data_IF_625856768538
#
_entry.id   IF_625856768538
#
_cell.length_a   1.000
_cell.length_b   1.000
_cell.length_c   1.000
_cell.angle_alpha   90.00
_cell.angle_beta   90.00
_cell.angle_gamma   90.00
#
_symmetry.space_group_name_H-M   'P 1'
#
loop_
_entity.id
_entity.type
_entity.pdbx_description
1 polymer ?
#
# COMPACT_ATOMS: atom_id res chain seq x y z
N UNK A 1 -21.31 68.67 16.17
CA UNK A 1 -19.83 68.73 16.68
C UNK A 1 -19.22 67.65 14.88
N UNK A 2 -18.40 67.98 14.21
CA UNK A 2 -17.87 67.72 12.97
C UNK A 2 -16.53 66.84 13.63
N UNK A 3 -16.47 65.59 13.58
CA UNK A 3 -14.85 65.04 12.87
C UNK A 3 -14.42 64.72 11.74
N UNK A 4 -13.88 64.77 11.12
CA UNK A 4 -13.13 64.39 10.04
C UNK A 4 -12.06 63.50 10.66
N UNK A 5 -12.02 62.28 9.44
CA UNK A 5 -10.86 61.92 8.88
C UNK A 5 -10.66 61.16 7.87
N UNK A 6 -10.65 61.92 6.51
CA UNK A 6 -10.07 61.38 4.79
C UNK A 6 -9.04 62.03 5.03
N UNK A 7 -8.17 60.76 4.54
CA UNK A 7 -7.02 60.73 3.53
C UNK A 7 -5.94 59.50 4.41
N UNK A 8 -5.70 58.86 3.64
CA UNK A 8 -4.63 58.08 2.99
C UNK A 8 -4.53 57.38 1.91
N UNK A 9 -4.90 57.52 0.70
CA UNK A 9 -4.77 56.91 -0.26
C UNK A 9 -4.17 57.52 -1.34
N UNK A 10 -2.89 57.16 -1.52
CA UNK A 10 -2.29 57.80 -2.69
C UNK A 10 -0.63 57.83 -2.31
N UNK A 11 -0.38 56.99 -2.42
CA UNK A 11 1.34 57.05 -2.59
C UNK A 11 1.92 55.42 -3.40
N UNK A 12 1.30 54.81 -3.92
CA UNK A 12 2.01 53.73 -4.54
C UNK A 12 2.21 53.64 -5.92
N UNK A 13 1.30 54.26 -6.59
CA UNK A 13 1.96 54.42 -8.52
C UNK A 13 3.05 55.47 -9.28
N UNK A 14 4.43 55.33 -8.78
CA UNK A 14 5.07 55.75 -9.13
C UNK A 14 6.46 55.08 -9.02
N UNK A 15 6.32 53.82 -9.23
CA UNK A 15 7.66 53.04 -9.44
C UNK A 15 7.85 52.51 -10.75
N UNK A 16 6.75 52.66 -11.38
CA UNK A 16 6.94 51.46 -12.76
C UNK A 16 7.75 51.96 -14.24
N UNK A 17 7.66 53.30 -13.83
CA UNK A 17 8.39 53.89 -15.25
C UNK A 17 9.88 53.69 -15.58
N UNK A 18 10.42 53.12 -15.05
CA UNK A 18 12.08 53.10 -14.75
C UNK A 18 12.22 52.13 -15.79
N UNK A 19 12.71 52.44 -17.33
CA UNK A 19 13.32 51.17 -18.25
C UNK A 19 14.70 50.46 -17.90
N UNK A 20 14.90 50.53 -16.68
CA UNK A 20 16.32 49.80 -15.98
C UNK A 20 15.47 48.77 -14.96
N UNK A 21 14.50 49.29 -14.15
CA UNK A 21 13.98 47.97 -13.45
C UNK A 21 12.84 46.62 -14.41
N UNK A 22 12.50 47.14 -15.70
CA UNK A 22 11.62 46.48 -16.44
C UNK A 22 12.84 45.83 -17.42
N UNK A 23 13.76 46.23 -17.86
CA UNK A 23 14.94 45.38 -18.36
C UNK A 23 15.97 44.11 -17.17
N UNK A 24 15.47 44.73 -15.84
CA UNK A 24 16.50 43.47 -15.00
C UNK A 24 15.24 42.05 -14.82
N UNK A 25 13.83 42.40 -14.71
CA UNK A 25 12.79 41.79 -14.52
C UNK A 25 12.47 40.86 -16.10
N UNK A 26 13.47 41.16 -17.03
CA UNK A 26 12.88 40.41 -18.21
C UNK A 26 14.49 39.86 -18.56
N UNK A 27 15.48 40.11 -17.67
CA UNK A 27 16.68 39.55 -17.58
C UNK A 27 16.57 38.45 -16.70
N UNK A 28 16.10 38.57 -15.56
CA UNK A 28 15.60 37.59 -14.04
C UNK A 28 14.58 36.22 -14.96
N UNK A 29 13.68 36.75 -15.59
CA UNK A 29 12.53 35.64 -16.27
C UNK A 29 13.28 34.58 -17.27
N UNK A 30 14.15 35.26 -17.97
CA UNK A 30 14.96 34.63 -18.96
C UNK A 30 15.84 33.47 -18.31
N UNK A 31 16.62 34.57 -17.59
CA UNK A 31 17.34 33.09 -16.47
C UNK A 31 16.30 31.97 -15.52
N UNK A 32 15.35 32.37 -15.01
CA UNK A 32 14.58 31.71 -14.58
C UNK A 32 13.92 30.73 -15.63
N UNK A 33 13.72 30.86 -17.07
CA UNK A 33 13.11 30.01 -18.12
C UNK A 33 14.43 29.07 -18.18
N UNK A 34 15.38 29.79 -18.92
CA UNK A 34 16.85 28.81 -18.82
C UNK A 34 16.90 27.72 -17.71
N UNK A 35 16.96 28.16 -16.80
CA UNK A 35 17.10 27.13 -15.61
C UNK A 35 16.51 26.13 -15.61
N UNK A 36 14.82 26.33 -15.84
CA UNK A 36 14.10 25.20 -15.88
C UNK A 36 13.71 24.61 -17.29
N UNK A 37 14.33 24.68 -18.33
CA UNK A 37 14.93 24.23 -19.56
C UNK A 37 15.82 23.53 -19.39
N UNK A 38 16.92 23.47 -19.12
CA UNK A 38 17.74 22.76 -18.03
C UNK A 38 18.11 21.60 -17.37
N UNK A 39 16.83 22.34 -16.56
CA UNK A 39 16.92 21.27 -15.60
C UNK A 39 15.61 19.92 -15.91
N UNK A 40 14.62 20.41 -16.78
CA UNK A 40 13.63 19.44 -17.38
C UNK A 40 14.53 18.51 -18.61
N UNK A 41 15.65 18.68 -19.13
CA UNK A 41 16.38 18.23 -20.09
C UNK A 41 17.00 16.73 -19.37
N UNK A 42 17.30 16.75 -18.00
CA UNK A 42 17.84 15.47 -17.07
C UNK A 42 16.66 14.71 -16.56
N UNK A 43 15.19 14.94 -16.52
CA UNK A 43 14.64 14.26 -15.98
C UNK A 43 14.20 12.94 -16.44
N UNK A 44 14.13 12.61 -17.91
CA UNK A 44 14.32 11.01 -18.61
C UNK A 44 14.87 10.51 -17.63
N UNK A 45 16.33 10.82 -17.60
CA UNK A 45 17.14 10.10 -16.93
C UNK A 45 16.68 9.59 -15.47
N UNK A 46 16.26 10.58 -14.31
CA UNK A 46 15.80 9.96 -13.33
C UNK A 46 14.57 9.29 -13.16
N UNK A 47 13.88 9.67 -14.41
CA UNK A 47 12.42 8.43 -14.06
C UNK A 47 12.92 6.81 -14.51
N UNK A 48 14.16 6.89 -15.79
CA UNK A 48 14.20 5.50 -16.29
C UNK A 48 15.16 5.10 -14.83
N UNK A 49 15.54 5.40 -14.09
CA UNK A 49 17.00 5.04 -12.62
C UNK A 49 16.09 4.61 -11.90
N UNK A 50 14.37 5.72 -11.67
CA UNK A 50 13.21 4.71 -11.13
C UNK A 50 12.76 3.62 -11.04
N UNK A 51 12.66 3.69 -12.42
CA UNK A 51 11.83 1.75 -13.14
C UNK A 51 12.45 0.98 -12.86
N UNK A 52 14.01 1.28 -13.28
CA UNK A 52 14.88 0.39 -12.91
C UNK A 52 15.19 -0.53 -11.69
N UNK A 53 14.62 0.29 -10.46
CA UNK A 53 15.39 -0.15 -9.41
C UNK A 53 13.50 -1.13 -8.28
N UNK A 54 13.25 -1.83 -9.10
CA UNK A 54 12.11 -2.72 -8.38
C UNK A 54 13.18 -3.67 -7.71
N UNK A 55 12.86 -3.73 -6.86
CA UNK A 55 13.06 -5.23 -5.63
C UNK A 55 13.32 -6.12 -6.02
N UNK A 56 14.04 -7.17 -6.22
CA UNK A 56 14.40 -8.23 -6.90
C UNK A 56 13.49 -8.77 -5.71
N UNK A 57 12.78 -9.86 -5.58
CA UNK A 57 11.86 -10.44 -4.93
C UNK A 57 13.18 -10.76 -3.71
N UNK A 58 12.84 -11.05 -2.68
CA UNK A 58 14.23 -12.26 -2.08
C UNK A 58 13.82 -13.45 -1.84
N UNK A 59 12.61 -13.74 -2.24
CA UNK A 59 11.90 -15.11 -2.25
C UNK A 59 12.32 -15.97 -3.81
N UNK A 60 12.83 -16.35 -3.98
CA UNK A 60 13.20 -16.65 -5.22
C UNK A 60 11.65 -17.55 -5.28
N UNK A 61 10.50 -17.73 -6.49
CA UNK A 61 9.69 -18.55 -6.54
C UNK A 61 10.28 -19.60 -7.29
N UNK A 62 9.66 -20.78 -6.96
CA UNK A 62 10.53 -21.94 -6.66
C UNK A 62 10.48 -22.14 -8.12
N UNK A 63 10.89 -22.68 -8.69
CA UNK A 63 11.24 -23.59 -10.27
C UNK A 63 9.86 -23.98 -10.67
N UNK A 64 9.34 -24.48 -10.50
CA UNK A 64 8.10 -25.11 -10.30
C UNK A 64 7.03 -24.49 -10.64
N UNK A 65 7.20 -23.12 -10.39
CA UNK A 65 6.11 -21.63 -10.87
C UNK A 65 5.96 -21.49 -12.22
N UNK A 66 7.54 -21.30 -12.36
CA UNK A 66 7.83 -20.54 -13.72
C UNK A 66 7.30 -22.05 -14.86
N UNK A 67 7.29 -22.56 -14.74
CA UNK A 67 6.84 -24.45 -15.38
C UNK A 67 5.57 -24.20 -15.82
N UNK A 68 4.84 -23.99 -14.62
CA UNK A 68 3.40 -24.09 -14.76
C UNK A 68 2.63 -23.20 -15.52
N UNK A 69 3.60 -21.89 -15.71
CA UNK A 69 3.25 -20.31 -16.27
C UNK A 69 3.50 -20.83 -18.04
N UNK A 70 4.28 -21.21 -18.60
CA UNK A 70 5.25 -21.70 -19.51
C UNK A 70 4.32 -22.70 -20.30
N UNK A 71 3.31 -23.72 -19.56
CA UNK A 71 2.75 -24.94 -20.25
C UNK A 71 1.08 -24.65 -20.16
N UNK A 72 0.93 -23.66 -21.10
CA UNK A 72 -0.40 -23.48 -21.25
C UNK A 72 -1.31 -24.09 -22.73
N UNK A 73 -0.47 -25.45 -22.99
CA UNK A 73 -1.02 -26.33 -23.92
C UNK A 73 -1.34 -27.43 -24.00
N UNK A 74 -1.27 -27.97 -22.62
CA UNK A 74 -1.92 -29.80 -22.46
C UNK A 74 -2.65 -30.08 -21.18
N UNK A 75 -3.60 -29.73 -21.18
CA UNK A 75 -3.95 -29.56 -19.89
C UNK A 75 -4.86 -31.13 -19.78
N UNK A 76 -4.09 -31.80 -19.31
CA UNK A 76 -4.46 -33.60 -18.44
C UNK A 76 -3.61 -33.85 -17.57
N UNK A 77 -3.16 -32.97 -16.47
CA UNK A 77 -2.99 -33.31 -15.24
C UNK A 77 -3.15 -32.44 -14.72
N UNK A 78 -4.38 -31.98 -13.69
CA UNK A 78 -4.34 -31.28 -12.50
C UNK A 78 -3.41 -31.84 -11.12
N UNK A 79 -1.85 -31.25 -11.19
CA UNK A 79 -1.25 -31.28 -10.00
C UNK A 79 -1.80 -30.47 -9.20
N UNK A 80 -2.33 -30.69 -7.96
CA UNK A 80 -2.82 -30.25 -6.97
C UNK A 80 -1.33 -29.68 -6.70
N UNK A 81 -0.76 -28.68 -5.94
CA UNK A 81 -0.11 -28.42 -4.75
C UNK A 81 -0.62 -29.04 -3.96
N UNK A 82 -0.04 -29.89 -3.48
CA UNK A 82 -0.05 -30.36 -1.88
C UNK A 82 0.13 -29.04 -0.72
N UNK A 83 -0.38 -29.18 0.21
CA UNK A 83 -0.43 -27.89 1.20
C UNK A 83 1.25 -28.60 1.82
N UNK A 84 1.33 -29.63 1.73
CA UNK A 84 2.75 -29.90 2.40
C UNK A 84 3.81 -28.95 1.58
N UNK A 85 3.45 -28.40 0.37
CA UNK A 85 4.79 -28.21 0.39
C UNK A 85 5.62 -26.34 0.35
N UNK A 86 4.42 -25.89 0.50
CA UNK A 86 4.67 -24.38 0.99
C UNK A 86 5.41 -24.60 2.54
N UNK A 87 6.35 -23.63 2.60
CA UNK A 87 7.35 -23.41 3.77
C UNK A 87 7.01 -22.34 4.57
N UNK A 88 6.13 -20.82 3.89
CA UNK A 88 5.92 -19.99 4.02
C UNK A 88 5.15 -19.85 3.22
N UNK A 89 4.90 -18.13 3.51
CA UNK A 89 3.85 -17.13 2.62
C UNK A 89 4.46 -16.77 1.35
N UNK A 90 3.84 -16.64 0.57
CA UNK A 90 4.13 -16.06 -0.97
C UNK A 90 4.17 -14.68 -0.85
N UNK A 91 5.38 -13.84 -1.26
CA UNK A 91 5.29 -12.49 -1.15
C UNK A 91 4.92 -11.98 -2.55
N UNK A 92 4.07 -11.57 -2.87
CA UNK A 92 3.69 -10.64 -4.87
C UNK A 92 3.81 -9.24 -4.42
N UNK A 93 4.10 -8.72 -6.15
CA UNK A 93 4.34 -7.59 -6.15
C UNK A 93 2.69 -7.13 -6.00
N UNK A 94 1.22 -7.98 -6.15
CA UNK A 94 -0.05 -7.77 -5.63
C UNK A 94 -0.55 -7.73 -4.29
N UNK A 95 0.91 -7.86 -3.77
CA UNK A 95 0.34 -7.81 -1.84
C UNK A 95 0.61 -6.56 -1.59
N UNK A 96 -0.41 -5.73 -0.75
CA UNK A 96 -0.38 -4.26 -0.47
C UNK A 96 0.57 -4.52 0.93
N UNK A 97 1.83 -3.59 0.53
CA UNK A 97 3.11 -3.61 1.51
C UNK A 97 3.49 -2.11 2.13
N UNK A 98 4.31 -2.36 3.57
CA UNK A 98 4.64 -0.68 4.35
C UNK A 98 5.75 -1.19 4.56
N UNK A 99 6.99 -0.29 4.43
CA UNK A 99 7.99 0.11 5.65
C UNK A 99 8.73 -0.16 4.98
N UNK A 100 9.83 -0.76 5.24
CA UNK A 100 11.28 -0.79 4.63
C UNK A 100 10.87 -1.71 2.85
N UNK A 101 11.54 -0.66 2.27
CA UNK A 101 11.56 -1.38 0.80
C UNK A 101 12.90 -2.77 0.66
N UNK A 102 13.72 -2.75 1.45
CA UNK A 102 14.98 -3.72 1.73
C UNK A 102 14.93 -4.04 2.92
N UNK A 103 13.46 -4.50 3.38
CA UNK A 103 13.40 -5.50 4.58
C UNK A 103 14.25 -6.07 4.80
N UNK A 104 14.55 -6.75 5.85
CA UNK A 104 15.27 -8.12 6.44
C UNK A 104 14.44 -8.66 6.98
N UNK A 105 13.38 -8.42 7.93
CA UNK A 105 11.89 -9.19 7.99
C UNK A 105 10.86 -8.46 7.80
N UNK A 106 10.45 -9.49 7.09
CA UNK A 106 8.88 -9.35 6.37
C UNK A 106 8.40 -10.08 7.36
N UNK A 107 6.73 -9.26 7.94
CA UNK A 107 5.55 -9.29 8.49
C UNK A 107 4.37 -9.76 7.99
N UNK A 108 4.23 -11.05 7.42
CA UNK A 108 2.88 -11.24 6.52
C UNK A 108 1.71 -11.55 7.69
N UNK A 109 0.83 -10.92 7.45
CA UNK A 109 -0.19 -10.72 8.01
C UNK A 109 -1.39 -11.12 6.96
N UNK A 110 -2.07 -12.32 7.44
CA UNK A 110 -3.27 -12.69 6.95
C UNK A 110 -4.69 -12.06 8.34
N UNK A 111 -5.25 -10.93 7.53
CA UNK A 111 -6.20 -10.26 8.09
C UNK A 111 -7.82 -10.17 7.54
N UNK A 112 -8.81 -9.51 8.42
CA UNK A 112 -9.62 -9.55 7.99
C UNK A 112 -10.36 -7.98 8.63
N UNK A 113 -10.79 -7.01 7.68
CA UNK A 113 -11.27 -6.14 8.33
C UNK A 113 -12.53 -6.01 9.09
N UNK A 114 -13.30 -7.03 8.80
CA UNK A 114 -14.05 -7.07 9.87
C UNK A 114 -14.07 -7.88 11.60
N UNK A 115 -12.86 -8.88 11.44
CA UNK A 115 -12.33 -9.24 12.28
C UNK A 115 -12.17 -7.76 13.97
N UNK A 116 -12.59 -7.92 15.11
CA UNK A 116 -12.29 -7.57 15.85
C UNK A 116 -11.10 -7.79 16.70
N UNK A 117 -10.46 -8.78 16.74
CA UNK A 117 -8.94 -9.29 16.73
C UNK A 117 -7.83 -8.08 15.75
N UNK A 118 -8.09 -8.71 14.74
CA UNK A 118 -6.93 -8.12 13.60
C UNK A 118 -7.33 -6.38 13.86
N UNK A 119 -8.54 -6.41 14.28
CA UNK A 119 -8.31 -4.66 14.61
C UNK A 119 -7.41 -3.81 15.51
N UNK A 120 -7.60 -4.70 16.77
CA UNK A 120 -6.52 -4.80 17.97
C UNK A 120 -5.15 -5.04 17.75
N UNK A 121 -4.76 -5.88 17.21
CA UNK A 121 -3.82 -6.43 16.50
C UNK A 121 -2.82 -5.55 15.07
N UNK A 122 -3.49 -4.35 14.79
CA UNK A 122 -3.13 -3.53 14.24
C UNK A 122 -2.33 -2.39 15.07
N UNK A 123 -2.59 -2.09 16.24
CA UNK A 123 -1.24 -1.34 17.21
C UNK A 123 -0.14 -1.50 17.07
N UNK A 124 -0.19 -2.91 17.58
CA UNK A 124 0.66 -3.39 17.28
C UNK A 124 2.02 -4.07 16.47
N UNK A 125 1.14 -4.33 15.20
CA UNK A 125 1.75 -3.95 14.02
C UNK A 125 2.32 -2.36 13.52
N UNK A 126 2.14 -1.64 13.59
CA UNK A 126 2.25 -0.02 13.92
C UNK A 126 3.49 0.00 14.46
N UNK A 127 3.32 -0.23 15.64
CA UNK A 127 4.34 -0.49 16.36
C UNK A 127 5.83 -0.70 16.21
N UNK A 128 5.14 -1.80 15.55
CA UNK A 128 6.75 -2.44 14.78
C UNK A 128 7.46 -1.98 13.56
N UNK A 129 6.55 -1.56 12.82
CA UNK A 129 6.69 -0.51 11.89
C UNK A 129 7.63 0.98 12.12
N UNK A 130 7.36 1.56 13.19
CA UNK A 130 7.54 2.55 14.09
C UNK A 130 9.07 2.30 14.80
N UNK A 131 8.89 1.14 15.25
CA UNK A 131 10.31 0.96 16.31
C UNK A 131 11.56 0.17 14.94
N UNK A 132 11.05 -0.47 14.16
CA UNK A 132 11.89 -1.18 13.10
C UNK A 132 11.92 -0.64 11.80
N UNK A 133 11.89 1.03 11.38
CA UNK A 133 11.61 1.85 10.09
C UNK A 133 12.34 1.17 8.73
N UNK A 134 13.59 0.97 9.12
CA UNK A 134 14.62 0.55 8.14
C UNK A 134 14.95 -0.94 7.99
N UNK A 135 13.87 -1.83 8.34
CA UNK A 135 14.13 -3.14 8.82
C UNK A 135 13.31 -4.34 8.61
N UNK A 136 12.02 -3.35 8.80
CA UNK A 136 10.34 -3.97 8.93
C UNK A 136 9.56 -3.53 7.74
N UNK A 137 9.22 -5.17 7.13
CA UNK A 137 7.93 -4.29 6.46
C UNK A 137 7.10 -5.01 6.38
N UNK A 138 5.35 -4.86 6.34
CA UNK A 138 4.75 -5.87 6.70
C UNK A 138 3.82 -5.76 5.13
N UNK A 139 3.26 -7.37 4.97
CA UNK A 139 3.00 -7.40 3.65
C UNK A 139 1.57 -7.72 4.60
N UNK A 140 -0.03 -7.42 3.48
CA UNK A 140 -1.30 -7.93 4.09
C UNK A 140 -1.46 -8.73 2.88
N UNK A 141 -2.36 -10.08 3.46
CA UNK A 141 -2.67 -10.75 3.05
C UNK A 141 -4.09 -10.73 3.28
N UNK A 142 -5.48 -10.72 2.46
CA UNK A 142 -6.65 -10.61 2.73
C UNK A 142 -7.28 -12.30 3.20
N UNK A 143 -7.73 -12.44 4.47
CA UNK A 143 -8.35 -13.88 4.51
C UNK A 143 -9.84 -13.73 5.52
N UNK A 144 -10.77 -13.01 4.59
CA UNK A 144 -12.48 -12.70 5.05
C UNK A 144 -12.85 -14.02 5.05
N UNK A 145 -14.24 -13.64 5.57
CA UNK A 145 -15.01 -15.13 5.12
C UNK A 145 -15.33 -15.35 3.75
N UNK A 146 -15.84 -16.56 3.22
CA UNK A 146 -15.63 -17.13 1.82
C UNK A 146 -16.70 -16.52 1.71
N UNK A 147 -17.96 -16.42 1.92
CA UNK A 147 -19.15 -16.00 1.33
C UNK A 147 -18.99 -14.95 0.60
N UNK A 148 -19.13 -14.70 -0.69
CA UNK A 148 -19.17 -12.71 -1.28
C UNK A 148 -20.14 -12.23 -1.10
N UNK A 149 -21.04 -12.22 -0.24
CA UNK A 149 -22.21 -11.57 0.10
C UNK A 149 -21.75 -10.89 1.13
N UNK A 150 -21.11 -11.47 2.21
CA UNK A 150 -20.39 -10.81 3.70
C UNK A 150 -20.06 -9.90 3.79
N UNK A 151 -19.85 -9.16 4.49
CA UNK A 151 -19.06 -7.81 4.94
C UNK A 151 -17.97 -7.68 4.86
N UNK A 152 -16.93 -9.04 5.06
CA UNK A 152 -16.18 -9.08 5.51
C UNK A 152 -15.40 -9.28 3.85
N UNK A 153 -16.11 -10.16 3.13
CA UNK A 153 -15.39 -10.30 1.83
C UNK A 153 -15.49 -9.23 0.59
N UNK A 154 -16.48 -8.10 1.24
CA UNK A 154 -16.81 -7.11 0.57
C UNK A 154 -15.96 -5.94 0.49
N UNK A 155 -15.58 -5.90 1.68
CA UNK A 155 -14.57 -5.28 2.25
C UNK A 155 -13.07 -5.65 2.14
N UNK A 156 -12.53 -6.71 1.74
CA UNK A 156 -11.60 -7.21 1.31
C UNK A 156 -11.68 -7.13 -0.14
N UNK A 157 -12.34 -7.08 -1.18
CA UNK A 157 -13.07 -6.55 -2.51
C UNK A 157 -12.37 -5.11 -2.35
N UNK A 158 -13.27 -4.05 -1.37
CA UNK A 158 -13.10 -2.26 -1.65
C UNK A 158 -11.08 -2.53 -1.33
N UNK A 159 -11.07 -3.10 -0.39
CA UNK A 159 -9.18 -3.07 -0.43
C UNK A 159 -8.43 -2.93 -1.64
N UNK A 160 -8.86 -4.49 -2.26
CA UNK A 160 -8.04 -4.67 -3.34
C UNK A 160 -8.44 -3.52 -4.78
N UNK A 161 -9.88 -2.81 -4.59
CA UNK A 161 -10.01 -1.38 -5.64
C UNK A 161 -9.37 -0.23 -5.13
N UNK A 162 -9.08 -0.35 -3.60
CA UNK A 162 -7.93 1.37 -3.47
C UNK A 162 -6.68 0.54 -3.43
N UNK A 163 -6.23 -0.64 -3.43
CA UNK A 163 -4.73 -1.35 -3.88
C UNK A 163 -4.49 -0.68 -5.30
N UNK A 164 -5.33 -1.37 -6.37
CA UNK A 164 -4.97 -0.63 -7.84
C UNK A 164 -5.23 1.22 -8.25
N UNK A 165 -5.62 1.77 -7.21
CA UNK A 165 -4.99 3.45 -7.11
C UNK A 165 -4.24 3.59 -6.07
N UNK A 166 -3.45 2.75 -5.60
CA UNK A 166 -2.23 3.20 -5.11
C UNK A 166 -2.53 3.60 -3.60
N UNK A 167 -3.51 3.38 -2.91
CA UNK A 167 -4.09 3.92 -1.91
C UNK A 167 -4.74 2.81 -0.79
N UNK A 168 -4.22 2.11 -0.99
CA UNK A 168 -4.84 0.76 0.20
C UNK A 168 -4.40 0.93 1.43
N UNK A 169 -3.34 1.22 1.96
CA UNK A 169 -2.80 1.97 3.23
C UNK A 169 -3.89 2.76 3.87
N UNK A 170 -3.87 3.91 2.83
CA UNK A 170 -5.25 4.78 3.62
C UNK A 170 -6.38 4.74 3.49
N UNK A 171 -6.83 3.62 2.39
CA UNK A 171 -8.26 2.82 2.74
C UNK A 171 -8.57 1.98 4.28
N UNK A 172 -7.32 1.22 3.83
CA UNK A 172 -6.85 0.05 5.05
C UNK A 172 -7.02 1.16 6.85
N UNK A 173 -6.59 2.29 6.83
CA UNK A 173 -6.82 2.89 8.44
C UNK A 173 -7.99 3.46 8.23
N UNK A 174 -8.52 3.48 7.19
CA UNK A 174 -9.85 4.52 7.54
C UNK A 174 -11.18 3.38 7.79
N UNK A 175 -10.97 2.16 6.91
CA UNK A 175 -11.75 0.94 7.08
C UNK A 175 -11.87 0.57 8.86
N UNK A 176 -10.59 0.06 9.16
CA UNK A 176 -10.50 -0.16 10.49
C UNK A 176 -11.02 0.82 11.22
N UNK A 177 -11.02 2.43 11.32
CA UNK A 177 -11.74 3.18 12.51
C UNK A 177 -13.03 3.06 12.11
N UNK A 178 -13.93 2.52 11.19
CA UNK A 178 -15.48 2.79 11.33
C UNK A 178 -16.24 1.33 12.06
N UNK A 179 -17.19 1.55 12.40
CA UNK A 179 -18.19 0.58 12.98
C UNK A 179 -18.80 -0.41 12.25
N UNK A 180 -19.12 -0.59 10.69
CA UNK A 180 -19.79 -0.89 9.79
C UNK A 180 -18.90 -1.01 8.32
N UNK A 181 -19.51 -2.10 7.59
CA UNK A 181 -18.39 -2.55 6.41
C UNK A 181 -19.73 -2.46 5.63
N UNK A 182 -20.54 -1.94 5.32
CA UNK A 182 -21.84 -1.66 4.31
C UNK A 182 -21.17 -0.61 3.15
N UNK A 183 -21.70 -1.47 1.90
CA UNK A 183 -21.57 -0.44 0.78
C UNK A 183 -20.93 0.66 0.80
N UNK A 184 -22.37 1.73 1.49
CA UNK A 184 -22.14 3.26 1.55
C UNK A 184 -20.50 3.46 2.19
N UNK A 185 -20.28 2.68 3.91
CA UNK A 185 -19.13 3.03 4.28
C UNK A 185 -17.75 2.56 3.85
N UNK A 186 -17.64 1.58 3.01
CA UNK A 186 -16.59 1.63 1.93
C UNK A 186 -16.55 2.74 1.01
N UNK A 187 -17.71 3.18 0.29
CA UNK A 187 -17.80 4.30 -0.33
C UNK A 187 -16.97 5.71 0.61
N UNK A 188 -17.58 6.15 1.13
CA UNK A 188 -17.27 6.93 2.54
C UNK A 188 -15.84 6.86 3.00
N UNK A 189 -15.89 5.29 3.14
CA UNK A 189 -14.03 5.71 3.25
C UNK A 189 -13.19 5.82 2.24
N UNK A 190 -13.46 5.10 0.85
CA UNK A 190 -12.92 6.08 -0.52
C UNK A 190 -12.70 7.10 -0.74
N UNK A 191 -13.61 8.07 -0.18
CA UNK A 191 -14.00 9.43 -0.62
C UNK A 191 -12.80 10.09 0.62
N UNK A 192 -12.80 9.38 1.78
CA UNK A 192 -12.19 10.20 3.50
C UNK A 192 -10.04 9.64 2.47
N UNK A 193 -10.07 8.43 2.13
CA UNK A 193 -8.72 7.93 1.20
C UNK A 193 -8.40 8.79 0.51
N UNK A 194 -9.28 9.80 -0.17
CA UNK A 194 -8.93 10.57 -1.90
C UNK A 194 -9.17 9.63 -2.72
N UNK A 195 -9.80 8.25 -2.91
CA UNK A 195 -9.68 7.49 -3.62
C UNK A 195 -10.51 8.16 -5.62
N UNK A 196 -10.35 7.94 -6.27
CA UNK A 196 -11.67 8.11 -7.31
C UNK A 196 -12.53 7.09 -6.89
N UNK A 197 -14.05 7.72 -6.54
CA UNK A 197 -14.81 7.31 -6.16
C UNK A 197 -15.14 6.62 -7.39
N UNK A 198 -15.72 6.97 -8.26
CA UNK A 198 -16.60 6.45 -9.34
C UNK A 198 -15.73 5.21 -10.16
N UNK A 199 -14.30 5.34 -10.13
CA UNK A 199 -13.73 4.02 -10.42
C UNK A 199 -13.40 2.78 -9.42
N UNK A 200 -13.84 3.32 -8.20
CA UNK A 200 -13.91 2.67 -6.67
C UNK A 200 -14.73 1.95 -7.30
N UNK A 201 -16.02 2.52 -7.49
CA UNK A 201 -17.31 1.75 -7.30
C UNK A 201 -17.51 0.69 -8.31
N UNK A 202 -17.18 1.40 -9.95
CA UNK A 202 -16.73 0.40 -11.05
C UNK A 202 -15.97 -1.16 -10.54
N UNK A 203 -14.86 -0.94 -10.04
CA UNK A 203 -13.75 -1.90 -9.45
C UNK A 203 -14.60 -2.72 -8.39
N UNK A 204 -15.05 -2.43 -7.35
CA UNK A 204 -15.77 -3.35 -6.71
C UNK A 204 -17.33 -4.22 -7.73
N UNK A 205 -17.77 -3.07 -8.32
CA UNK A 205 -18.85 -4.03 -8.64
C UNK A 205 -18.75 -5.13 -9.97
N UNK A 206 -17.74 -4.61 -10.90
CA UNK A 206 -16.99 -5.53 -11.67
C UNK A 206 -15.89 -6.10 -12.29
N UNK A 207 -14.88 -5.46 -11.30
CA UNK A 207 -13.59 -6.02 -11.56
C UNK A 207 -13.39 -7.59 -11.09
N UNK A 208 -13.20 -8.40 -12.11
CA UNK A 208 -12.91 -10.17 -11.41
C UNK A 208 -11.51 -9.82 -10.54
N UNK A 209 -10.57 -9.24 -11.53
CA UNK A 209 -9.23 -9.02 -10.75
C UNK A 209 -9.44 -9.18 -9.26
N UNK A 210 -9.97 -8.46 -8.77
CA UNK A 210 -9.59 -8.11 -7.16
C UNK A 210 -10.48 -9.57 -6.40
N UNK A 211 -11.35 -10.28 -6.92
CA UNK A 211 -11.75 -11.31 -6.79
C UNK A 211 -10.64 -12.29 -6.04
N UNK A 212 -10.00 -12.43 -7.74
CA UNK A 212 -8.78 -13.06 -8.11
C UNK A 212 -7.94 -13.00 -7.06
N UNK A 213 -7.62 -11.81 -6.47
CA UNK A 213 -6.45 -11.63 -5.66
C UNK A 213 -7.02 -12.01 -4.65
N UNK A 214 -8.35 -11.78 -3.86
CA UNK A 214 -8.78 -11.86 -2.46
C UNK A 214 -8.66 -13.99 -2.66
N UNK A 215 -9.01 -14.47 -3.95
CA UNK A 215 -9.43 -15.64 -4.09
C UNK A 215 -7.92 -16.35 -3.82
N UNK A 216 -6.77 -15.73 -4.56
CA UNK A 216 -5.56 -16.23 -4.20
C UNK A 216 -5.41 -16.47 -2.84
N UNK A 217 -5.32 -15.18 -2.07
CA UNK A 217 -5.20 -14.86 -0.48
C UNK A 217 -5.60 -15.83 -0.11
N UNK A 218 -6.67 -16.66 -0.03
CA UNK A 218 -7.80 -17.39 0.89
C UNK A 218 -7.26 -19.42 0.14
N UNK A 219 -6.80 -19.62 -0.81
CA UNK A 219 -6.17 -20.49 -1.24
C UNK A 219 -4.70 -20.89 -0.60
N UNK A 220 -4.15 -19.85 -0.61
CA UNK A 220 -2.89 -19.79 -0.05
C UNK A 220 -2.53 -19.78 1.24
N UNK A 221 -3.60 -19.16 2.00
CA UNK A 221 -3.91 -19.49 3.84
C UNK A 221 -4.61 -21.18 3.80
N UNK A 222 -5.35 -21.40 3.03
CA UNK A 222 -5.89 -23.12 2.77
C UNK A 222 -4.79 -23.88 2.63
N UNK A 223 -3.88 -23.62 1.97
CA UNK A 223 -2.31 -24.44 1.93
C UNK A 223 -1.34 -24.14 2.73
N UNK A 224 -1.55 -22.98 3.52
CA UNK A 224 -0.62 -23.19 4.87
C UNK A 224 -1.02 -23.09 6.12
N UNK A 225 -2.27 -23.79 5.96
CA UNK A 225 -3.25 -24.41 7.34
C UNK A 225 -3.61 -23.24 8.13
N UNK A 226 -3.97 -21.85 7.55
CA UNK A 226 -3.86 -20.76 8.20
C UNK A 226 -5.41 -20.75 8.70
N UNK A 227 -5.97 -20.99 9.56
CA UNK A 227 -7.40 -21.51 10.23
C UNK A 227 -8.30 -20.33 10.63
N UNK A 228 -7.32 -19.39 10.57
CA UNK A 228 -8.00 -18.04 11.22
C UNK A 228 -7.55 -16.97 11.11
N UNK A 229 -8.22 -15.35 11.60
CA UNK A 229 -7.72 -14.12 11.53
C UNK A 229 -7.81 -13.89 13.04
N UNK A 230 -6.82 -12.74 13.45
CA UNK A 230 -5.45 -12.87 12.71
C UNK A 230 -4.54 -14.03 12.88
N UNK A 231 -3.52 -13.94 11.40
CA UNK A 231 -2.68 -14.99 11.97
C UNK A 231 -1.38 -14.46 10.83
N UNK A 232 -0.18 -14.09 11.73
CA UNK A 232 1.02 -13.72 11.62
C UNK A 232 2.63 -14.63 11.11
N UNK A 233 2.86 -14.16 10.34
CA UNK A 233 4.30 -14.62 9.84
C UNK A 233 5.55 -13.73 10.34
N UNK A 234 6.13 -13.71 11.12
CA UNK A 234 7.75 -13.38 10.94
C UNK A 234 8.69 -13.68 10.34
N UNK A 235 8.86 -13.56 9.02
CA UNK A 235 9.66 -14.43 8.01
C UNK A 235 9.22 -15.95 7.83
N UNK A 236 9.60 -16.96 8.85
CA UNK A 236 9.09 -18.11 8.19
C UNK A 236 8.48 -18.98 10.03
N UNK A 237 8.38 -17.75 10.90
CA UNK A 237 7.69 -18.23 11.95
C UNK A 237 6.35 -17.82 12.35
N UNK A 238 5.34 -18.54 12.32
CA UNK A 238 4.26 -18.12 12.20
C UNK A 238 3.28 -17.67 14.13
N UNK A 239 2.43 -17.32 14.29
CA UNK A 239 1.31 -17.04 15.14
C UNK A 239 0.15 -16.81 14.49
N UNK A 240 -0.62 -18.05 15.61
CA UNK A 240 -1.86 -18.28 15.05
C UNK A 240 -2.54 -17.02 16.35
N UNK A 241 -3.52 -15.92 15.96
CA UNK A 241 -4.30 -15.13 16.67
C UNK A 241 -3.55 -13.80 17.21
N UNK A 242 -4.15 -13.02 18.40
CA UNK A 242 -3.59 -12.13 18.23
C UNK A 242 -1.91 -12.26 18.91
N UNK A 243 -1.09 -11.67 18.41
CA UNK A 243 0.32 -11.75 19.27
C UNK A 243 0.43 -10.40 20.19
N UNK A 244 0.96 -10.49 21.35
CA UNK A 244 1.94 -9.58 22.07
C UNK A 244 2.84 -8.96 21.90
N UNK A 245 3.22 -7.58 22.02
CA UNK A 245 4.13 -6.60 21.48
C UNK A 245 5.82 -7.56 21.86
N UNK A 246 5.57 -8.14 23.67
CA UNK A 246 7.04 -8.36 23.47
C UNK A 246 7.15 -10.08 22.57
N UNK A 247 6.38 -10.89 22.34
CA UNK A 247 6.60 -12.35 21.06
C UNK A 247 7.20 -11.56 19.62
N UNK A 248 6.39 -10.87 19.49
CA UNK A 248 6.87 -9.78 18.11
C UNK A 248 7.82 -9.07 17.55
N UNK A 249 8.40 -8.68 18.87
CA UNK A 249 9.55 -7.99 18.96
C UNK A 249 10.77 -8.83 18.95
N UNK A 250 10.61 -10.00 20.31
CA UNK A 250 11.23 -11.19 20.28
C UNK A 250 11.72 -11.94 19.01
N UNK A 251 10.59 -12.09 18.22
CA UNK A 251 10.32 -12.80 16.97
C UNK A 251 11.34 -12.12 16.03
N UNK A 252 11.08 -10.50 15.48
CA UNK A 252 11.61 -9.54 15.05
C UNK A 252 13.47 -9.34 14.98
N UNK A 253 13.40 -9.38 16.50
CA UNK A 253 14.89 -9.22 17.14
C UNK A 253 15.63 -10.72 16.89
N UNK A 254 15.05 -11.66 16.91
CA UNK A 254 16.03 -13.12 16.35
C UNK A 254 16.10 -13.73 14.82
N UNK A 255 15.25 -12.47 14.23
CA UNK A 255 15.58 -12.37 12.70
C UNK A 255 16.58 -11.68 12.09
N UNK A 256 16.39 -10.94 13.22
CA UNK A 256 17.42 -9.58 12.90
C UNK A 256 18.93 -10.02 13.31
N UNK A 257 19.48 -10.76 14.35
CA UNK A 257 20.04 -11.28 14.70
C UNK A 257 20.94 -12.68 14.17
N UNK A 258 19.72 -13.22 13.51
CA UNK A 258 20.24 -14.66 12.49
C UNK A 258 20.91 -14.16 11.33
N UNK A 259 20.91 -12.92 11.06
CA UNK A 259 21.40 -12.30 9.81
C UNK A 259 23.05 -11.23 9.95
N UNK A 260 23.23 -10.84 10.80
CA UNK A 260 24.81 -11.04 11.87
C UNK A 260 25.65 -11.88 11.17
#
# INVERSE_FOLDING_TARGET
MANKTTKNRWQLTKTIDNPWIISLALAGAGLALFILINTAASWPDILAASLNNQPTAKYTVQPDFQELAANEGNLTTKTAISPASLRGPIISPNDPSRGAEQAVVDIVYFSDFACSFCRQQETIIKQALEQYPNQVRVIWKDLPEVNPSSQSYQAAKAGRCAFQQNKFWLFHDQLLSLKSLENRDLEQAASMSGLDVAAFRQCLDRDKTVETMVSNNLKEADALGVSGTPYTYVNQRDFLGQISWEDLQNAIEAELSAQQ
#
